data_IF_131702427010
#
_entry.id   IF_131702427010
#
_cell.length_a   1.000
_cell.length_b   1.000
_cell.length_c   1.000
_cell.angle_alpha   90.00
_cell.angle_beta   90.00
_cell.angle_gamma   90.00
#
_symmetry.space_group_name_H-M   'P 1'
#
loop_
_entity.id
_entity.type
_entity.pdbx_description
1 polymer ?
#
# COMPACT_ATOMS: atom_id res chain seq x y z
N UNK A 1 24.05 26.07 -3.15
CA UNK A 1 23.49 24.45 -3.10
C UNK A 1 22.62 24.24 -2.76
N UNK A 2 21.18 23.76 -3.27
CA UNK A 2 19.92 23.23 -2.69
C UNK A 2 19.80 21.60 -2.22
N UNK A 3 19.29 22.19 -1.14
CA UNK A 3 19.17 20.43 -0.59
C UNK A 3 17.71 19.81 -1.07
N UNK A 4 17.47 18.91 -1.23
CA UNK A 4 16.22 18.56 -1.28
C UNK A 4 15.83 17.29 -0.51
N UNK A 5 14.92 17.51 0.60
CA UNK A 5 14.66 16.36 1.79
C UNK A 5 13.46 15.40 1.12
N UNK A 6 13.55 14.52 1.47
CA UNK A 6 12.33 13.40 0.87
C UNK A 6 11.90 13.10 1.99
N UNK A 7 10.53 13.41 2.44
CA UNK A 7 9.97 13.39 3.93
C UNK A 7 8.97 11.78 3.66
N UNK A 8 9.56 10.32 3.22
CA UNK A 8 8.83 9.56 3.45
C UNK A 8 8.18 9.27 3.99
N UNK A 9 8.19 9.37 5.77
CA UNK A 9 7.00 9.52 6.93
C UNK A 9 6.17 9.91 6.64
N UNK A 10 5.93 11.58 5.81
CA UNK A 10 4.98 12.40 6.21
C UNK A 10 3.79 12.27 5.14
N UNK A 11 4.81 11.76 3.47
CA UNK A 11 3.99 10.96 2.34
C UNK A 11 3.07 9.90 2.86
N UNK A 12 3.59 8.99 3.26
CA UNK A 12 2.95 8.12 3.81
C UNK A 12 2.08 8.23 5.06
N UNK A 13 1.75 8.95 5.10
CA UNK A 13 0.92 8.90 6.21
C UNK A 13 0.01 10.35 6.21
N UNK A 14 -0.12 10.83 4.77
CA UNK A 14 -0.72 12.07 4.16
C UNK A 14 -2.06 11.33 3.73
N UNK A 15 -2.97 12.04 4.27
CA UNK A 15 -4.37 11.34 4.35
C UNK A 15 -4.92 12.25 2.98
N UNK A 16 -4.29 13.13 2.09
CA UNK A 16 -4.19 13.06 0.89
C UNK A 16 -4.32 11.84 -0.30
N UNK A 17 -3.34 11.24 0.57
CA UNK A 17 -2.68 10.15 -0.78
C UNK A 17 -3.48 8.52 -0.32
N UNK A 18 -3.77 8.22 1.28
CA UNK A 18 -4.00 8.05 2.28
C UNK A 18 -4.98 7.60 3.10
N UNK A 19 -6.64 7.76 2.49
CA UNK A 19 -7.50 7.76 3.50
C UNK A 19 -7.24 6.98 4.89
N UNK A 20 -7.56 7.69 6.05
CA UNK A 20 -7.57 6.76 7.47
C UNK A 20 -6.10 6.69 7.88
N UNK A 21 -4.73 7.47 7.63
CA UNK A 21 -3.57 7.10 7.28
C UNK A 21 -2.71 6.39 8.74
N UNK A 22 -3.78 6.90 10.37
CA UNK A 22 -3.13 6.32 11.36
C UNK A 22 -3.72 4.80 11.70
N UNK A 23 -4.08 4.37 10.52
CA UNK A 23 -5.17 2.69 10.84
C UNK A 23 -4.64 1.64 10.26
N UNK A 24 -4.34 0.86 10.95
CA UNK A 24 -3.55 -0.13 10.10
C UNK A 24 -5.02 -0.97 9.42
N UNK A 25 -4.55 -0.65 8.10
CA UNK A 25 -5.43 -1.43 7.17
C UNK A 25 -5.04 -1.97 6.20
N UNK A 26 -4.17 -3.37 6.41
CA UNK A 26 -3.54 -4.13 5.03
C UNK A 26 -4.61 -4.51 3.98
N UNK A 27 -5.61 -4.32 3.88
CA UNK A 27 -6.62 -4.84 2.55
C UNK A 27 -6.47 -3.68 1.80
N UNK A 28 -5.90 -2.36 2.21
CA UNK A 28 -5.58 -1.25 1.28
C UNK A 28 -4.46 -1.74 -0.21
N UNK A 29 -3.70 -2.50 0.19
CA UNK A 29 -2.76 -3.13 -0.78
C UNK A 29 -3.05 -4.43 -1.08
N UNK A 30 -4.34 -5.22 -1.26
CA UNK A 30 -4.84 -5.94 -1.49
C UNK A 30 -5.57 -5.27 -3.17
N UNK A 31 -5.69 -6.04 -4.20
CA UNK A 31 -5.99 -6.30 -5.91
C UNK A 31 -7.27 -6.56 -5.69
N UNK A 32 -8.19 -5.69 -6.21
CA UNK A 32 -9.40 -6.58 -6.47
C UNK A 32 -9.37 -7.51 -7.47
N UNK A 33 -9.49 -8.58 -7.23
CA UNK A 33 -9.93 -9.24 -8.41
C UNK A 33 -11.13 -8.86 -9.09
N UNK A 34 -11.27 -8.69 -10.66
CA UNK A 34 -12.12 -8.48 -11.49
C UNK A 34 -13.50 -9.12 -11.15
N UNK A 35 -14.64 -8.94 -11.19
CA UNK A 35 -15.54 -9.82 -11.02
C UNK A 35 -16.42 -10.47 -12.16
N UNK A 36 -15.61 -10.80 -13.41
CA UNK A 36 -15.46 -11.57 -14.41
C UNK A 36 -15.18 -12.90 -14.25
N UNK A 37 -14.12 -13.51 -13.44
CA UNK A 37 -14.17 -14.24 -12.95
C UNK A 37 -15.46 -15.35 -12.24
N UNK A 38 -16.12 -15.53 -13.05
CA UNK A 38 -17.40 -15.86 -12.37
C UNK A 38 -18.16 -16.82 -11.52
N UNK A 39 -18.12 -16.23 -9.89
CA UNK A 39 -19.02 -16.79 -9.34
C UNK A 39 -19.35 -15.84 -8.04
N UNK A 40 -20.01 -15.21 -7.98
CA UNK A 40 -21.33 -14.61 -6.45
C UNK A 40 -21.77 -13.64 -7.00
N UNK A 41 -23.08 -13.85 -7.00
CA UNK A 41 -24.15 -13.24 -6.91
C UNK A 41 -24.39 -12.59 -4.99
N UNK A 42 -23.98 -11.23 -4.95
CA UNK A 42 -24.68 -10.19 -4.13
C UNK A 42 -24.92 -8.99 -4.49
N UNK A 43 -25.91 -8.32 -4.35
CA UNK A 43 -26.39 -6.97 -4.17
C UNK A 43 -26.03 -6.37 -2.73
N UNK A 44 -24.69 -5.15 -2.80
CA UNK A 44 -25.10 -4.85 -1.83
C UNK A 44 -24.45 -3.05 -1.84
N UNK A 45 -24.58 -2.52 -0.79
CA UNK A 45 -24.64 -1.48 -0.72
C UNK A 45 -23.32 -0.05 -1.80
N UNK A 46 -23.63 0.64 -2.43
CA UNK A 46 -22.67 1.59 -2.86
C UNK A 46 -21.48 1.87 -2.10
N UNK A 47 -21.83 2.73 -0.97
CA UNK A 47 -21.03 2.73 0.15
C UNK A 47 -20.00 1.49 0.89
N UNK A 48 -20.67 0.66 0.75
CA UNK A 48 -19.90 -1.34 1.41
C UNK A 48 -19.49 -1.84 0.34
N UNK A 49 -19.26 -1.53 -0.85
CA UNK A 49 -18.26 -2.50 -1.81
C UNK A 49 -17.03 -2.84 -1.27
N UNK A 50 -16.51 -3.76 -0.47
CA UNK A 50 -14.63 -4.29 -0.47
C UNK A 50 -14.31 -4.56 -0.76
N UNK A 51 -14.08 -3.70 -2.56
CA UNK A 51 -13.71 -4.29 -3.67
C UNK A 51 -12.88 -3.27 -4.74
N UNK A 52 -14.03 -1.53 -4.77
CA UNK A 52 -13.62 0.19 -5.28
C UNK A 52 -12.50 0.30 -4.40
N UNK A 53 -11.72 -0.05 -3.89
CA UNK A 53 -10.66 0.65 -3.30
C UNK A 53 -10.20 1.57 -4.65
N UNK A 54 -10.31 2.83 -4.60
CA UNK A 54 -9.33 3.62 -5.29
C UNK A 54 -7.82 3.54 -5.21
N UNK A 55 -7.37 3.21 -6.54
CA UNK A 55 -6.30 2.77 -6.48
C UNK A 55 -5.20 3.64 -6.08
N UNK A 56 -3.87 3.27 -6.00
CA UNK A 56 -3.25 3.73 -4.69
C UNK A 56 -3.15 5.47 -4.94
N UNK A 57 -3.18 6.19 -3.62
CA UNK A 57 -2.64 7.60 -3.84
C UNK A 57 -1.12 7.63 -4.04
N UNK A 58 -0.79 8.53 -4.97
CA UNK A 58 0.15 8.62 -5.57
C UNK A 58 1.40 7.59 -5.66
N UNK A 59 2.14 7.27 -6.94
CA UNK A 59 2.61 5.65 -6.90
C UNK A 59 3.94 5.86 -6.37
N UNK A 60 4.64 7.11 -5.90
CA UNK A 60 5.86 7.80 -4.56
C UNK A 60 5.19 8.15 -3.28
N UNK A 61 3.81 7.51 -2.90
CA UNK A 61 3.56 8.19 -1.83
C UNK A 61 4.24 7.28 -0.55
N UNK A 62 4.20 5.73 -0.84
CA UNK A 62 5.19 5.07 0.04
C UNK A 62 6.20 4.25 -0.99
N UNK A 63 7.16 4.90 0.15
CA UNK A 63 8.71 4.49 -0.51
C UNK A 63 9.41 4.19 0.55
N UNK A 64 9.18 3.03 1.62
CA UNK A 64 9.70 2.53 2.76
C UNK A 64 11.20 2.46 2.51
N UNK A 65 11.84 1.84 1.41
CA UNK A 65 13.08 1.06 0.86
C UNK A 65 13.65 2.38 0.01
N UNK A 66 13.24 3.32 -0.14
CA UNK A 66 13.32 4.66 -0.91
C UNK A 66 13.35 3.93 -2.61
N UNK A 67 13.46 4.91 -3.90
CA UNK A 67 13.91 4.72 -5.10
C UNK A 67 15.10 5.09 -5.76
N UNK A 68 15.31 3.81 -6.65
CA UNK A 68 16.82 4.38 -7.39
C UNK A 68 17.72 4.23 -7.05
N UNK A 69 19.30 4.75 -7.84
CA UNK A 69 20.48 4.50 -7.34
C UNK A 69 20.90 4.53 -5.59
N UNK A 70 20.22 5.03 -4.39
CA UNK A 70 20.15 5.26 -3.16
C UNK A 70 19.28 4.69 -2.36
N UNK A 71 18.40 3.86 -2.88
CA UNK A 71 17.40 2.85 -2.43
C UNK A 71 18.52 1.67 -1.25
N UNK A 72 17.61 1.74 -0.30
CA UNK A 72 17.75 0.44 0.41
C UNK A 72 18.60 -0.59 0.20
N UNK A 73 19.85 -1.16 0.49
CA UNK A 73 20.29 -2.40 -0.06
C UNK A 73 19.71 -3.28 0.74
N UNK A 74 19.43 -3.29 1.86
CA UNK A 74 18.92 -4.58 2.19
C UNK A 74 16.83 -4.64 1.73
N UNK A 75 16.79 -3.89 1.07
CA UNK A 75 15.31 -4.44 0.64
C UNK A 75 14.91 -5.59 0.65
N UNK A 76 15.30 -6.58 -0.17
CA UNK A 76 15.08 -7.90 -0.51
C UNK A 76 15.15 -8.92 0.70
N UNK A 77 16.16 -8.52 1.71
CA UNK A 77 16.54 -9.22 3.13
C UNK A 77 15.30 -9.00 3.49
N UNK A 78 15.36 -7.52 4.34
CA UNK A 78 14.01 -7.27 4.60
C UNK A 78 12.34 -7.49 4.37
N UNK A 79 12.19 -7.68 3.31
CA UNK A 79 11.17 -7.95 2.52
C UNK A 79 11.00 -9.76 2.52
N UNK A 80 11.85 -10.38 2.77
CA UNK A 80 12.39 -11.87 3.08
C UNK A 80 11.58 -12.30 4.02
N UNK A 81 12.46 -11.56 5.02
CA UNK A 81 12.36 -11.31 6.76
C UNK A 81 10.37 -11.63 7.01
N UNK A 82 10.32 -10.35 6.65
CA UNK A 82 8.93 -9.98 7.34
C UNK A 82 8.27 -11.50 6.84
N UNK A 83 7.99 -11.44 5.22
CA UNK A 83 7.12 -12.73 4.75
C UNK A 83 7.23 -14.17 5.40
N UNK A 84 8.98 -14.65 5.61
CA UNK A 84 9.13 -15.39 6.50
C UNK A 84 8.59 -15.90 8.14
N UNK A 85 8.73 -15.13 9.32
CA UNK A 85 7.97 -13.82 9.97
C UNK A 85 6.42 -14.23 9.93
N UNK A 86 5.67 -13.60 9.55
CA UNK A 86 3.80 -13.47 8.92
C UNK A 86 3.96 -14.89 8.55
N UNK A 87 4.44 -16.20 7.62
CA UNK A 87 3.56 -17.16 7.26
C UNK A 87 4.57 -18.54 8.30
N UNK A 88 5.08 -17.85 9.53
CA UNK A 88 5.40 -18.88 10.52
C UNK A 88 4.25 -18.58 12.12
N UNK A 89 3.07 -17.64 11.36
CA UNK A 89 2.24 -17.01 12.46
C UNK A 89 1.28 -18.14 12.59
#
# INVERSE_FOLDING_TARGET
QTLITLCHYATSRDSRFFPAPDTFRPERWLRCRDPGDGFGDTPGDPSDTPGATPGPGHPFASLPFGLGPRSCVGRRLAELQLHMALAQV
#
